data_IF_260941416450
#
_entry.id   IF_260941416450
#
_cell.length_a   1.000
_cell.length_b   1.000
_cell.length_c   1.000
_cell.angle_alpha   90.00
_cell.angle_beta   90.00
_cell.angle_gamma   90.00
#
_symmetry.space_group_name_H-M   'P 1'
#
loop_
_entity.id
_entity.type
_entity.pdbx_description
1 polymer ?
#
# COMPACT_ATOMS: atom_id res chain seq x y z
N UNK A 1 50.04 -27.99 -19.85
CA UNK A 1 49.52 -28.63 -18.28
C UNK A 1 49.56 -27.03 -17.70
N UNK A 2 48.21 -26.24 -16.98
CA UNK A 2 47.06 -26.93 -16.61
C UNK A 2 45.90 -26.10 -17.20
N UNK A 3 44.58 -26.77 -17.69
CA UNK A 3 43.56 -27.34 -17.04
C UNK A 3 42.99 -27.28 -16.44
N UNK A 4 41.80 -25.96 -16.49
CA UNK A 4 40.13 -25.87 -15.40
C UNK A 4 40.21 -25.26 -14.36
N UNK A 5 39.44 -24.61 -13.62
CA UNK A 5 37.93 -24.79 -13.87
C UNK A 5 37.04 -23.81 -14.23
N UNK A 6 36.16 -23.63 -14.55
CA UNK A 6 34.37 -22.89 -14.31
C UNK A 6 34.20 -23.39 -12.89
N UNK A 7 33.95 -22.00 -12.09
CA UNK A 7 33.71 -21.85 -11.19
C UNK A 7 31.93 -21.53 -11.52
N UNK A 8 31.05 -22.67 -11.25
CA UNK A 8 30.11 -22.64 -11.23
C UNK A 8 29.68 -22.50 -9.99
N UNK A 9 28.97 -21.29 -9.86
CA UNK A 9 28.15 -20.99 -8.64
C UNK A 9 26.45 -21.01 -8.30
N UNK A 10 26.37 -21.95 -8.21
CA UNK A 10 25.33 -22.57 -7.91
C UNK A 10 24.64 -21.70 -6.62
N UNK A 11 23.85 -21.12 -6.10
CA UNK A 11 23.45 -20.62 -4.90
C UNK A 11 22.29 -20.84 -5.02
N UNK A 12 21.40 -21.91 -5.12
CA UNK A 12 19.67 -22.02 -4.34
C UNK A 12 20.12 -21.46 -3.10
N UNK A 13 19.55 -20.31 -2.60
CA UNK A 13 19.35 -19.81 -1.51
C UNK A 13 17.92 -20.21 -1.04
N UNK A 14 18.16 -21.55 0.08
CA UNK A 14 16.61 -22.48 0.77
C UNK A 14 16.19 -21.41 1.71
N UNK A 15 15.03 -21.20 1.01
CA UNK A 15 13.98 -20.33 1.64
C UNK A 15 13.56 -21.25 2.29
N UNK A 16 13.83 -20.99 3.79
CA UNK A 16 13.11 -21.49 5.25
C UNK A 16 11.85 -21.75 5.30
N UNK A 17 10.99 -22.78 5.51
CA UNK A 17 10.17 -23.40 5.83
C UNK A 17 8.92 -22.39 6.58
N UNK A 18 8.73 -21.12 6.58
CA UNK A 18 7.91 -20.55 7.46
C UNK A 18 6.21 -19.34 6.55
N UNK A 19 5.21 -19.85 7.07
CA UNK A 19 3.79 -19.28 6.20
C UNK A 19 4.24 -19.20 4.93
N UNK A 20 3.28 -20.68 4.25
CA UNK A 20 3.39 -20.48 3.14
C UNK A 20 2.67 -19.26 2.24
N UNK A 21 1.27 -18.32 2.61
CA UNK A 21 0.99 -17.76 2.10
C UNK A 21 1.23 -16.36 3.18
N UNK A 22 1.56 -15.25 2.37
CA UNK A 22 1.20 -14.13 3.27
C UNK A 22 -0.92 -13.42 4.12
N UNK A 23 -0.74 -12.50 4.59
CA UNK A 23 -2.39 -12.17 4.50
C UNK A 23 -2.84 -11.72 3.77
N UNK A 24 -2.56 -11.19 2.47
CA UNK A 24 -2.89 -10.77 1.16
C UNK A 24 -3.86 -11.67 0.52
N UNK A 25 -3.13 -13.01 0.61
CA UNK A 25 -3.40 -13.91 -0.65
C UNK A 25 -3.19 -13.75 -1.88
N UNK A 26 -1.77 -12.90 -2.53
CA UNK A 26 -1.55 -12.58 -3.45
C UNK A 26 -0.05 -13.30 -3.74
N UNK A 27 0.30 -13.49 -5.16
CA UNK A 27 1.53 -14.85 -4.93
C UNK A 27 2.76 -13.37 -5.20
N UNK A 28 3.82 -13.86 -4.98
CA UNK A 28 4.57 -13.74 -4.42
C UNK A 28 5.73 -12.70 -5.25
N UNK A 29 5.88 -11.54 -5.90
CA UNK A 29 7.00 -10.65 -6.79
C UNK A 29 7.92 -11.40 -7.36
N UNK A 30 8.62 -12.06 -7.88
CA UNK A 30 9.86 -12.10 -8.42
C UNK A 30 10.76 -11.33 -8.25
N UNK A 31 12.34 -11.77 -7.97
CA UNK A 31 13.36 -10.38 -7.97
C UNK A 31 12.91 -9.63 -9.56
N UNK A 32 13.04 -8.42 -9.41
CA UNK A 32 13.03 -7.28 -10.79
C UNK A 32 11.52 -7.37 -11.25
N UNK A 33 10.60 -7.71 -10.36
CA UNK A 33 8.99 -7.41 -11.15
C UNK A 33 8.57 -5.90 -10.83
N UNK A 34 7.27 -5.73 -11.24
CA UNK A 34 6.83 -4.75 -10.79
C UNK A 34 6.56 -4.29 -9.08
N UNK A 35 7.07 -3.50 -8.90
CA UNK A 35 7.46 -2.81 -7.42
C UNK A 35 5.92 -2.00 -7.00
N UNK A 36 6.06 -0.80 -7.56
CA UNK A 36 4.77 0.29 -7.02
C UNK A 36 4.09 0.39 -8.66
N UNK A 37 2.56 0.55 -8.91
CA UNK A 37 2.40 1.08 -9.93
C UNK A 37 1.93 2.52 -9.88
N UNK A 38 2.08 3.44 -11.34
CA UNK A 38 1.90 4.45 -11.22
C UNK A 38 0.73 5.35 -10.35
N UNK A 39 -0.30 4.81 -10.68
CA UNK A 39 -1.69 5.13 -9.29
C UNK A 39 -1.25 4.87 -8.26
N UNK A 40 -0.41 3.60 -7.64
CA UNK A 40 0.11 4.13 -6.08
C UNK A 40 1.19 5.03 -5.99
N UNK A 41 1.86 5.51 -6.74
CA UNK A 41 2.55 6.75 -6.58
C UNK A 41 1.54 8.16 -6.91
N UNK A 42 0.66 8.29 -7.45
CA UNK A 42 -0.20 9.56 -7.13
C UNK A 42 -1.43 9.63 -6.24
N UNK A 43 -1.21 8.09 -5.98
CA UNK A 43 -1.97 8.35 -4.09
C UNK A 43 -1.37 8.47 -2.96
N UNK A 44 0.04 8.53 -3.67
CA UNK A 44 1.00 8.62 -2.94
C UNK A 44 1.94 7.89 -1.67
N UNK A 45 2.04 6.59 -2.05
CA UNK A 45 2.84 5.65 -1.46
C UNK A 45 4.13 6.27 -0.85
N UNK A 46 4.16 5.82 0.40
CA UNK A 46 5.21 6.49 1.56
C UNK A 46 5.37 7.48 2.39
N UNK A 47 3.98 8.00 2.20
CA UNK A 47 3.20 9.20 3.28
C UNK A 47 3.39 8.42 4.54
N UNK A 48 3.81 9.15 5.59
CA UNK A 48 4.12 8.80 6.93
C UNK A 48 4.61 7.72 7.39
N UNK A 49 5.58 6.94 6.73
CA UNK A 49 6.78 5.62 6.37
C UNK A 49 7.96 6.19 7.03
N UNK A 50 8.47 8.06 6.81
CA UNK A 50 9.85 8.06 7.01
C UNK A 50 9.54 9.71 7.71
N UNK A 51 10.25 10.30 8.09
CA UNK A 51 10.41 11.61 8.39
C UNK A 51 10.64 12.63 7.87
N UNK A 52 11.90 11.98 6.68
CA UNK A 52 11.67 12.95 5.46
C UNK A 52 9.91 13.10 4.25
N UNK A 53 9.61 11.74 4.12
CA UNK A 53 8.09 11.71 3.96
C UNK A 53 7.42 12.68 3.81
N UNK A 54 7.12 13.09 5.37
CA UNK A 54 6.23 13.45 5.45
C UNK A 54 6.04 15.27 5.07
N UNK A 55 7.10 15.67 4.78
CA UNK A 55 7.01 17.34 4.08
C UNK A 55 7.44 16.73 2.74
N UNK A 56 7.75 16.21 2.39
CA UNK A 56 8.32 16.18 0.98
C UNK A 56 7.31 15.80 -0.33
N UNK A 57 6.46 15.62 -0.01
CA UNK A 57 5.21 15.68 -0.74
C UNK A 57 3.71 15.76 -0.65
N UNK A 58 3.49 16.41 0.32
CA UNK A 58 2.01 17.65 0.45
C UNK A 58 2.14 18.02 -0.72
N UNK A 59 1.39 18.03 -1.71
CA UNK A 59 1.15 19.08 -2.85
C UNK A 59 -0.61 19.18 -2.31
N UNK A 60 -1.29 20.02 -1.34
CA UNK A 60 -2.31 20.31 -1.29
C UNK A 60 -3.04 20.21 -2.70
N UNK A 61 -4.07 19.44 -3.30
CA UNK A 61 -4.67 19.66 -4.21
C UNK A 61 -4.24 18.52 -5.65
N UNK A 62 -3.01 18.30 -5.12
CA UNK A 62 -2.58 17.55 -6.47
C UNK A 62 -2.37 16.44 -6.63
N UNK A 63 -2.85 15.09 -5.28
CA UNK A 63 -2.76 14.07 -5.66
C UNK A 63 -4.62 13.35 -6.46
N UNK A 64 -5.81 14.16 -6.38
CA UNK A 64 -7.14 13.55 -6.61
C UNK A 64 -7.05 13.85 -8.38
N UNK A 65 -6.76 14.97 -8.14
CA UNK A 65 -6.44 15.47 -10.16
C UNK A 65 -5.66 14.15 -11.21
N UNK A 66 -4.54 14.17 -10.54
CA UNK A 66 -3.84 12.90 -10.97
C UNK A 66 -3.62 11.28 -10.98
N UNK A 67 -4.82 11.01 -9.35
CA UNK A 67 -5.52 9.46 -9.70
C UNK A 67 -6.46 10.02 -10.89
N UNK A 68 -7.01 10.75 -10.76
CA UNK A 68 -7.93 11.21 -11.70
C UNK A 68 -8.19 10.75 -13.28
N UNK A 69 -7.11 11.25 -13.62
CA UNK A 69 -6.12 11.08 -14.94
C UNK A 69 -5.96 10.05 -15.14
N UNK A 70 -5.56 9.18 -14.12
CA UNK A 70 -4.74 7.48 -14.45
C UNK A 70 -5.50 6.74 -14.56
N UNK A 71 -7.14 6.78 -14.07
CA UNK A 71 -8.29 5.97 -13.68
C UNK A 71 -8.83 6.27 -15.01
N UNK A 72 -9.32 7.40 -15.00
CA UNK A 72 -10.36 8.05 -16.27
C UNK A 72 -9.86 8.13 -18.13
N UNK A 73 -8.49 8.38 -18.09
CA UNK A 73 -7.55 8.56 -19.20
C UNK A 73 -7.26 7.74 -19.62
N UNK A 74 -6.28 7.48 -18.72
CA UNK A 74 -5.24 5.66 -19.21
C UNK A 74 -5.89 4.54 -18.62
N UNK A 75 -7.35 4.25 -17.95
CA UNK A 75 -7.70 2.84 -17.54
C UNK A 75 -6.90 2.72 -16.52
N UNK A 76 -6.11 3.28 -15.44
CA UNK A 76 -5.31 2.71 -14.04
C UNK A 76 -6.35 2.01 -13.43
N UNK A 77 -5.82 0.65 -13.36
CA UNK A 77 -6.62 0.14 -12.18
C UNK A 77 -6.61 0.39 -10.65
N UNK A 78 -8.10 0.63 -10.04
CA UNK A 78 -7.97 1.26 -8.68
C UNK A 78 -8.00 0.68 -7.77
N UNK A 79 -7.77 -0.85 -7.71
CA UNK A 79 -7.66 -2.18 -7.20
C UNK A 79 -6.16 -2.48 -7.45
N UNK A 80 -4.95 -2.27 -7.97
CA UNK A 80 -3.80 -2.68 -8.49
C UNK A 80 -3.02 -2.57 -6.97
N UNK A 81 -2.15 -3.67 -6.72
CA UNK A 81 -1.76 -4.58 -5.87
C UNK A 81 -0.16 -3.80 -5.94
N UNK A 82 0.74 -3.14 -5.05
CA UNK A 82 1.93 -2.76 -4.67
C UNK A 82 3.15 -4.25 -4.21
N UNK A 83 4.14 -4.14 -4.17
CA UNK A 83 5.01 -5.02 -3.88
C UNK A 83 4.50 -5.55 -2.29
N UNK A 84 3.95 -4.53 -1.61
CA UNK A 84 4.06 -4.66 0.30
C UNK A 84 2.07 -5.14 0.06
N UNK A 85 1.38 -5.53 -0.99
CA UNK A 85 -0.19 -5.69 -0.63
C UNK A 85 -1.37 -4.73 -0.54
N UNK A 86 -0.23 -2.85 -0.84
CA UNK A 86 -1.29 -2.18 -0.73
C UNK A 86 -1.99 -1.46 -1.80
N UNK A 87 -3.00 -1.73 -1.91
CA UNK A 87 -3.93 -0.84 -2.63
C UNK A 87 -3.88 0.85 -2.80
N UNK A 88 -4.08 1.39 -3.81
CA UNK A 88 -3.99 2.96 -4.00
C UNK A 88 -4.79 3.86 -2.35
N UNK A 89 -6.00 2.94 -2.08
CA UNK A 89 -7.08 3.36 -1.01
C UNK A 89 -6.05 2.98 0.26
N UNK A 90 -5.08 2.35 0.48
CA UNK A 90 -4.46 2.46 1.77
C UNK A 90 -3.68 3.49 1.62
N UNK A 91 -3.15 3.97 0.58
CA UNK A 91 -2.35 4.98 0.70
C UNK A 91 -3.41 6.43 0.99
N UNK A 92 -4.66 6.35 0.32
CA UNK A 92 -5.42 7.39 0.63
C UNK A 92 -5.47 7.10 2.15
N UNK A 93 -6.29 6.45 2.72
CA UNK A 93 -6.21 5.97 3.96
C UNK A 93 -5.63 6.82 5.36
N UNK A 94 -4.07 6.62 4.59
CA UNK A 94 -2.69 6.66 5.28
C UNK A 94 -2.78 8.17 5.58
N UNK A 95 -4.01 9.36 4.68
CA UNK A 95 -3.55 10.30 4.59
C UNK A 95 -4.69 11.73 5.41
N UNK A 96 -5.62 10.58 5.24
CA UNK A 96 -6.84 10.83 6.20
C UNK A 96 -7.80 11.64 4.56
N UNK A 97 -7.55 11.12 3.63
CA UNK A 97 -8.00 12.03 2.17
C UNK A 97 -9.26 11.31 2.13
N UNK A 98 -10.45 12.06 2.63
CA UNK A 98 -11.72 12.00 2.46
C UNK A 98 -12.20 12.05 1.35
N UNK A 99 -11.96 12.89 0.38
CA UNK A 99 -12.83 13.22 -1.07
C UNK A 99 -11.91 11.87 -1.97
N UNK A 100 -10.40 11.92 -1.91
CA UNK A 100 -10.01 10.58 -2.77
C UNK A 100 -10.58 9.34 -2.04
N UNK A 101 -11.19 8.77 -0.85
CA UNK A 101 -11.38 7.81 -0.66
C UNK A 101 -12.52 7.75 -1.25
N UNK A 102 -13.63 8.54 -1.28
CA UNK A 102 -15.10 8.55 -2.03
C UNK A 102 -14.88 8.36 -3.51
N UNK A 103 -14.18 9.18 -3.97
CA UNK A 103 -13.82 8.77 -4.97
C UNK A 103 -13.26 7.50 -5.28
N UNK A 104 -12.46 6.92 -5.23
CA UNK A 104 -11.95 5.58 -5.38
C UNK A 104 -12.68 4.59 -5.29
N UNK A 105 -13.50 4.91 -4.27
CA UNK A 105 -14.60 3.78 -3.98
C UNK A 105 -15.95 3.77 -4.87
N UNK A 106 -16.48 5.23 -5.35
CA UNK A 106 -17.54 5.64 -6.32
C UNK A 106 -16.97 4.63 -7.31
N UNK A 107 -15.52 4.60 -7.83
CA UNK A 107 -15.06 4.04 -9.34
C UNK A 107 -14.78 2.54 -9.49
N UNK A 108 -15.33 1.64 -7.78
CA UNK A 108 -15.07 0.22 -7.28
C UNK A 108 -14.12 0.13 -6.99
N UNK A 109 -13.26 0.60 -5.44
CA UNK A 109 -12.25 0.25 -5.38
C UNK A 109 -12.73 -0.77 -3.71
N UNK A 110 -11.90 -1.68 -3.88
CA UNK A 110 -12.49 -2.55 -2.85
C UNK A 110 -11.95 -2.09 -1.56
N UNK A 111 -12.89 -1.74 -0.18
CA UNK A 111 -11.98 -1.15 1.10
C UNK A 111 -11.95 -1.69 1.85
N UNK A 112 -12.22 -3.67 1.45
CA UNK A 112 -12.00 -4.60 2.35
C UNK A 112 -10.46 -5.44 2.03
N UNK A 113 -9.93 -4.85 1.46
CA UNK A 113 -8.55 -5.04 1.29
C UNK A 113 -7.24 -5.13 2.10
N UNK A 114 -6.81 -6.28 2.39
CA UNK A 114 -5.33 -6.51 3.40
C UNK A 114 -3.92 -6.46 2.61
N UNK A 115 -3.28 -6.00 3.36
CA UNK A 115 -1.53 -5.81 3.02
C UNK A 115 -0.85 -7.26 3.20
N UNK A 116 0.31 -7.05 2.53
CA UNK A 116 0.82 -8.72 3.10
C UNK A 116 1.51 -8.78 4.51
N UNK A 117 1.04 -7.76 4.96
CA UNK A 117 1.78 -7.44 6.75
C UNK A 117 -0.02 -7.64 7.18
N UNK A 118 -1.22 -7.73 6.52
CA UNK A 118 -2.22 -7.88 7.38
C UNK A 118 -2.62 -6.60 7.67
N UNK A 119 -2.85 -5.15 7.22
CA UNK A 119 -2.95 -4.04 7.45
C UNK A 119 -4.38 -3.67 6.51
N UNK A 120 -5.41 -3.48 7.21
CA UNK A 120 -6.32 -3.14 6.87
C UNK A 120 -6.55 -1.82 6.01
N UNK A 121 -6.97 -1.34 5.61
CA UNK A 121 -7.47 0.32 4.93
C UNK A 121 -7.84 1.27 5.95
N UNK A 122 -8.73 0.53 6.97
CA UNK A 122 -8.98 1.27 8.30
C UNK A 122 -7.57 1.55 9.08
N UNK A 123 -6.43 0.22 9.45
CA UNK A 123 -5.61 -0.11 9.83
C UNK A 123 -4.71 1.49 9.45
N UNK A 124 -4.72 1.71 8.28
CA UNK A 124 -3.52 3.03 7.71
C UNK A 124 -4.86 4.09 8.09
N UNK A 125 -5.45 4.85 8.20
CA UNK A 125 -6.22 5.69 8.71
C UNK A 125 -5.63 5.54 10.42
N UNK A 126 -5.95 4.86 10.69
CA UNK A 126 -5.56 4.92 12.48
C UNK A 126 -3.74 4.91 12.58
N UNK A 127 -3.17 4.82 11.82
CA UNK A 127 -1.92 5.42 12.46
C UNK A 127 -0.99 4.30 13.00
N UNK A 128 -0.85 3.31 11.92
CA UNK A 128 0.06 1.85 12.79
C UNK A 128 1.31 2.30 12.59
N UNK A 129 1.86 3.69 12.31
CA UNK A 129 3.42 3.99 12.88
C UNK A 129 2.78 5.11 13.67
N UNK A 130 3.58 5.29 14.89
CA UNK A 130 4.16 5.86 16.07
C UNK A 130 3.71 7.34 15.48
N UNK A 131 4.37 8.05 13.93
CA UNK A 131 4.31 9.25 13.93
C UNK A 131 3.52 9.63 13.11
N UNK A 132 2.06 9.51 13.05
CA UNK A 132 1.06 9.74 12.20
C UNK A 132 -0.75 9.79 13.01
N UNK A 133 -1.00 11.01 13.38
CA UNK A 133 -2.18 10.85 14.32
C UNK A 133 -3.17 10.09 13.51
N UNK A 134 -4.08 9.42 14.67
CA UNK A 134 -5.33 9.26 13.70
C UNK A 134 -6.01 9.52 12.93
N UNK A 135 -6.72 9.11 11.75
CA UNK A 135 -7.60 10.19 11.01
C UNK A 135 -9.39 9.90 11.48
N UNK A 136 -10.06 10.56 12.82
CA UNK A 136 -11.00 9.50 13.39
C UNK A 136 -12.04 9.61 11.86
N UNK A 137 -12.26 10.69 11.52
CA UNK A 137 -12.97 10.85 9.81
C UNK A 137 -12.83 9.75 8.76
N UNK A 138 -11.82 9.44 8.90
CA UNK A 138 -11.55 8.56 7.69
C UNK A 138 -12.04 6.73 8.42
N UNK A 139 -11.27 6.27 9.30
CA UNK A 139 -11.81 5.55 10.13
C UNK A 139 -13.58 5.55 10.61
N UNK A 140 -14.06 6.07 10.48
CA UNK A 140 -15.46 5.94 10.48
C UNK A 140 -15.74 6.07 9.04
N UNK A 141 -15.43 6.76 8.10
CA UNK A 141 -16.35 6.36 6.51
C UNK A 141 -15.51 5.35 6.40
N UNK A 142 -14.37 4.50 6.69
CA UNK A 142 -14.01 3.14 6.01
C UNK A 142 -14.86 2.15 7.13
N UNK A 143 -15.17 2.43 8.23
CA UNK A 143 -15.74 1.31 8.87
C UNK A 143 -17.28 1.28 8.56
N UNK A 144 -17.81 2.55 7.98
CA UNK A 144 -19.30 2.89 7.82
C UNK A 144 -19.26 1.58 6.15
N UNK A 145 -18.34 1.75 5.60
CA UNK A 145 -18.56 1.27 4.03
C UNK A 145 -17.56 -0.32 4.25
N UNK A 146 -17.69 -0.90 5.75
CA UNK A 146 -17.41 -2.38 5.90
C UNK A 146 -16.03 -2.62 6.08
N UNK A 147 -15.31 -1.84 5.92
CA UNK A 147 -13.58 -2.36 6.31
C UNK A 147 -13.52 -2.32 7.95
N UNK A 148 -12.51 -3.77 7.84
CA UNK A 148 -12.28 -3.78 9.36
C UNK A 148 -11.37 -2.84 9.95
N UNK A 149 -11.48 -2.76 11.21
CA UNK A 149 -10.49 -1.92 12.07
C UNK A 149 -9.66 -2.97 13.21
N UNK A 150 -8.33 -2.80 12.62
CA UNK A 150 -7.70 -4.37 13.59
C UNK A 150 -7.27 -3.55 14.96
N UNK A 151 -7.92 -2.52 15.03
CA UNK A 151 -7.17 -1.52 16.51
C UNK A 151 -5.88 -1.73 16.67
N UNK A 152 -5.07 -1.56 15.97
CA UNK A 152 -3.71 -1.61 16.26
C UNK A 152 -2.97 -0.34 16.28
N UNK A 153 -4.09 0.54 16.66
CA UNK A 153 -3.35 2.47 17.02
C UNK A 153 -1.73 1.79 17.46
N UNK A 154 -0.72 2.98 17.45
CA UNK A 154 0.32 2.80 18.15
C UNK A 154 0.25 4.08 18.62
N UNK A 155 -0.35 5.17 18.54
CA UNK A 155 -0.53 6.17 19.05
C UNK A 155 -1.78 7.13 19.90
N UNK A 156 -2.27 5.70 20.06
CA UNK A 156 -3.46 5.70 20.79
C UNK A 156 -3.71 5.90 22.07
N UNK A 157 -2.75 6.21 22.94
CA UNK A 157 -2.17 5.75 24.42
C UNK A 157 -2.69 7.00 25.04
#
# INVERSE_FOLDING_TARGET
TESEDEVVVEGESEVGEGKETDDSGLPTIPTGGPAIHAIHAASGVGYGQSFAGNAHRYLPNGWLPAVQYLVEEMGADVNARDANGYAPLHHAASRGDIEMILYMVEKGADVMVVSRKGETTVDMANGPVQRVQPYPEAIALLESLGAVNNHNCVSCQ
#
